data_IF_009405787806
#
_entry.id   IF_009405787806
#
_cell.length_a   1.000
_cell.length_b   1.000
_cell.length_c   1.000
_cell.angle_alpha   90.00
_cell.angle_beta   90.00
_cell.angle_gamma   90.00
#
_symmetry.space_group_name_H-M   'P 1'
#
loop_
_entity.id
_entity.type
_entity.pdbx_description
1 polymer ?
#
# COMPACT_ATOMS: atom_id res chain seq x y z
N UNK A 1 -30.78 22.27 -0.64
CA UNK A 1 -29.31 22.28 -0.13
C UNK A 1 -29.22 20.82 0.35
N UNK A 2 -27.40 20.37 -0.25
CA UNK A 2 -27.39 19.41 0.18
C UNK A 2 -26.28 19.63 0.95
N UNK A 3 -27.11 18.36 1.85
CA UNK A 3 -26.33 18.34 3.63
C UNK A 3 -24.68 17.56 3.65
N UNK A 4 -23.93 18.67 3.14
CA UNK A 4 -22.63 17.57 3.11
C UNK A 4 -21.87 17.50 4.81
N UNK A 5 -20.99 17.10 4.98
CA UNK A 5 -20.32 16.58 6.20
C UNK A 5 -19.72 18.39 6.98
N UNK A 6 -20.35 18.63 7.97
CA UNK A 6 -19.33 19.97 8.18
C UNK A 6 -17.96 20.02 8.09
N UNK A 7 -17.72 20.94 7.61
CA UNK A 7 -16.65 21.30 7.34
C UNK A 7 -15.39 21.45 8.57
N UNK A 8 -15.95 21.72 9.85
CA UNK A 8 -15.78 20.91 11.30
C UNK A 8 -15.25 19.95 11.41
N UNK A 9 -15.75 18.77 10.64
CA UNK A 9 -15.15 17.15 10.81
C UNK A 9 -14.29 16.97 9.46
N UNK A 10 -14.34 17.62 8.23
CA UNK A 10 -13.71 17.38 7.55
C UNK A 10 -12.27 17.50 7.40
N UNK A 11 -11.95 18.78 7.56
CA UNK A 11 -10.52 19.31 7.71
C UNK A 11 -9.58 18.47 8.58
N UNK A 12 -9.95 18.24 9.91
CA UNK A 12 -9.30 17.38 10.83
C UNK A 12 -8.95 16.23 10.28
N UNK A 13 -10.17 15.42 9.53
CA UNK A 13 -9.18 13.89 8.48
C UNK A 13 -8.42 14.32 7.73
N UNK A 14 -8.87 15.55 6.41
CA UNK A 14 -7.64 15.56 5.52
C UNK A 14 -6.34 16.25 6.20
N UNK A 15 -5.81 16.82 7.04
CA UNK A 15 -4.89 16.97 7.72
C UNK A 15 -4.24 15.20 7.87
N UNK A 16 -5.34 14.74 8.67
CA UNK A 16 -4.38 13.34 9.38
C UNK A 16 -4.62 12.51 8.18
N UNK A 17 -4.90 12.38 7.21
CA UNK A 17 -4.79 11.89 5.80
C UNK A 17 -3.48 12.18 4.99
N UNK A 18 -3.36 13.57 5.11
CA UNK A 18 -2.08 14.37 4.44
C UNK A 18 -0.84 13.43 5.17
N UNK A 19 -0.45 14.12 6.71
CA UNK A 19 0.12 14.17 7.08
C UNK A 19 0.55 12.59 7.13
N UNK A 20 0.03 11.32 7.67
CA UNK A 20 -0.33 9.90 7.78
C UNK A 20 0.69 9.65 6.14
N UNK A 21 0.50 9.96 5.18
CA UNK A 21 0.84 9.32 3.76
C UNK A 21 2.26 10.62 3.54
N UNK A 22 1.86 11.46 3.76
CA UNK A 22 3.09 12.29 3.83
C UNK A 22 4.59 11.65 4.66
N UNK A 23 3.87 11.07 6.03
CA UNK A 23 5.54 10.68 6.48
C UNK A 23 5.16 9.22 6.30
N UNK A 24 4.70 8.33 5.74
CA UNK A 24 5.16 6.95 5.18
C UNK A 24 6.42 7.29 3.97
N UNK A 25 5.49 8.48 3.04
CA UNK A 25 6.46 8.44 1.77
C UNK A 25 8.37 9.26 1.99
N UNK A 26 8.32 10.04 3.45
CA UNK A 26 9.61 10.86 3.73
C UNK A 26 10.35 9.60 4.06
N UNK A 27 9.88 8.07 4.75
CA UNK A 27 10.77 7.30 5.18
C UNK A 27 11.21 6.14 3.91
N UNK A 28 9.79 5.69 3.44
CA UNK A 28 9.55 4.17 2.42
C UNK A 28 10.00 4.40 1.44
N UNK A 29 10.17 5.83 0.46
CA UNK A 29 10.87 6.15 -0.69
C UNK A 29 12.45 6.12 -0.21
N UNK A 30 13.23 6.74 0.08
CA UNK A 30 14.65 7.28 0.53
C UNK A 30 14.81 5.99 1.24
N UNK A 31 14.35 4.93 1.93
CA UNK A 31 14.85 4.15 3.09
C UNK A 31 15.54 2.95 1.89
N UNK A 32 15.73 2.56 0.93
CA UNK A 32 16.78 1.89 0.33
C UNK A 32 18.07 2.27 0.39
N UNK A 33 18.41 3.93 -0.30
CA UNK A 33 19.38 4.59 -0.58
C UNK A 33 19.93 4.59 1.06
N UNK A 34 19.28 4.77 2.14
CA UNK A 34 19.68 5.26 3.56
C UNK A 34 20.16 3.98 3.60
N UNK A 35 19.78 2.78 3.56
CA UNK A 35 20.47 1.24 4.12
C UNK A 35 21.39 1.10 3.36
N UNK A 36 21.64 1.53 2.29
CA UNK A 36 22.93 1.06 0.99
C UNK A 36 23.96 2.41 1.55
N UNK A 37 24.04 3.52 2.19
CA UNK A 37 24.67 4.80 2.32
C UNK A 37 25.16 4.20 3.72
N UNK A 38 24.56 3.49 4.59
CA UNK A 38 24.98 3.44 6.05
C UNK A 38 25.67 1.81 5.95
N UNK A 39 25.75 1.15 4.61
CA UNK A 39 26.28 -0.21 4.69
C UNK A 39 25.34 -1.35 4.93
N UNK A 40 24.43 -0.87 5.16
CA UNK A 40 22.78 -2.00 5.39
C UNK A 40 22.34 -2.59 4.28
N UNK A 41 22.89 -2.48 3.12
CA UNK A 41 22.48 -3.16 1.98
C UNK A 41 22.04 -4.70 2.03
N UNK A 42 22.12 -5.44 2.73
CA UNK A 42 21.30 -6.74 3.13
C UNK A 42 20.41 -6.53 3.84
N UNK A 43 20.23 -5.71 4.87
CA UNK A 43 18.51 -5.41 5.31
C UNK A 43 17.58 -4.95 4.98
N UNK A 44 17.46 -4.15 3.64
CA UNK A 44 16.70 -3.48 2.47
C UNK A 44 15.32 -4.32 2.34
N UNK A 45 15.64 -5.65 1.86
CA UNK A 45 14.20 -7.11 1.72
C UNK A 45 13.70 -6.93 3.18
N UNK A 46 14.74 -7.31 4.31
CA UNK A 46 14.39 -8.03 5.89
C UNK A 46 13.37 -6.63 6.35
N UNK A 47 13.79 -5.63 6.13
CA UNK A 47 13.09 -4.17 6.37
C UNK A 47 12.18 -3.99 6.15
N UNK A 48 11.96 -3.94 4.40
CA UNK A 48 10.58 -3.98 3.88
C UNK A 48 9.44 -4.61 4.47
N UNK A 49 10.22 -6.17 4.51
CA UNK A 49 9.14 -7.36 4.88
C UNK A 49 8.40 -7.31 6.48
N UNK A 50 8.80 -6.03 7.20
CA UNK A 50 8.73 -5.61 8.58
C UNK A 50 7.27 -5.56 8.63
N UNK A 51 6.71 -5.03 7.60
CA UNK A 51 5.67 -4.04 7.39
C UNK A 51 4.63 -5.12 6.98
N UNK A 52 4.91 -6.57 6.01
CA UNK A 52 4.26 -7.73 5.80
C UNK A 52 3.80 -8.45 6.96
N UNK A 53 4.72 -8.58 7.86
CA UNK A 53 4.85 -9.39 9.07
C UNK A 53 3.49 -8.86 9.89
N UNK A 54 3.57 -7.30 10.13
CA UNK A 54 2.58 -6.49 10.65
C UNK A 54 1.38 -6.52 10.10
N UNK A 55 1.24 -6.63 8.58
CA UNK A 55 -0.31 -6.89 8.46
C UNK A 55 -0.86 -8.18 8.63
N UNK A 56 -0.40 -9.31 9.24
CA UNK A 56 -1.05 -10.23 9.79
C UNK A 56 -1.18 -10.13 11.29
N UNK A 57 -0.21 -9.38 12.03
CA UNK A 57 -0.38 -9.59 13.65
C UNK A 57 -1.45 -8.23 14.05
N UNK A 58 -1.07 -7.33 13.12
CA UNK A 58 -1.85 -5.79 13.80
C UNK A 58 -3.42 -5.65 13.73
N UNK A 59 -4.35 -6.42 12.17
CA UNK A 59 -5.51 -6.98 13.07
C UNK A 59 -6.26 -7.19 13.82
N UNK A 60 -4.95 -8.55 14.49
CA UNK A 60 -5.61 -9.42 15.69
C UNK A 60 -5.42 -8.70 16.84
N UNK A 61 -4.18 -7.52 17.16
CA UNK A 61 -3.91 -7.07 18.18
C UNK A 61 -5.17 -5.50 18.27
N UNK A 62 -5.26 -5.01 17.20
CA UNK A 62 -6.42 -3.66 16.86
C UNK A 62 -7.79 -4.30 17.08
N UNK A 63 -7.89 -5.54 16.30
CA UNK A 63 -9.67 -6.29 16.66
C UNK A 63 -9.50 -6.84 18.49
N UNK A 64 -8.71 -7.28 18.64
CA UNK A 64 -8.75 -7.35 20.41
C UNK A 64 -8.92 -5.71 20.98
N UNK A 65 -8.39 -5.25 20.62
CA UNK A 65 -8.96 -3.75 21.67
C UNK A 65 -10.09 -3.58 21.25
N UNK A 66 -10.35 -3.12 19.88
CA UNK A 66 -11.73 -2.99 19.68
C UNK A 66 -12.84 -3.45 20.05
N UNK A 67 -12.72 -4.92 20.47
CA UNK A 67 -13.85 -5.54 20.59
C UNK A 67 -14.00 -5.52 22.12
N UNK A 68 -12.50 -5.15 23.02
CA UNK A 68 -12.92 -4.20 24.39
C UNK A 68 -13.64 -3.18 24.46
N UNK A 69 -13.98 -2.19 23.21
CA UNK A 69 -14.79 -1.40 23.74
C UNK A 69 -13.77 0.23 23.91
N UNK A 70 -12.79 -0.04 23.10
CA UNK A 70 -11.14 0.50 23.51
C UNK A 70 -11.34 1.84 22.71
N UNK A 71 -11.58 3.25 22.36
CA UNK A 71 -12.30 4.16 21.81
C UNK A 71 -11.23 4.26 20.71
N UNK A 72 -11.84 4.62 19.26
CA UNK A 72 -10.60 3.77 18.00
C UNK A 72 -9.76 4.99 18.04
N UNK A 73 -10.36 6.97 18.32
CA UNK A 73 -9.55 7.92 18.40
C UNK A 73 -8.60 7.25 19.01
N UNK A 74 -8.81 7.13 20.29
CA UNK A 74 -7.27 7.35 21.65
C UNK A 74 -6.61 5.99 20.71
N UNK A 75 -7.03 5.01 20.87
CA UNK A 75 -5.82 3.65 19.97
C UNK A 75 -5.27 4.16 19.62
N UNK A 76 -5.77 5.18 18.24
CA UNK A 76 -5.09 5.75 16.86
C UNK A 76 -4.21 6.71 17.22
N UNK A 77 -3.98 7.54 18.18
CA UNK A 77 -3.48 8.00 19.20
C UNK A 77 -1.79 7.54 20.19
N UNK A 78 -2.53 6.45 20.43
CA UNK A 78 -1.21 5.38 21.13
C UNK A 78 -0.49 4.79 20.27
N UNK A 79 -0.80 4.18 19.21
CA UNK A 79 -0.79 3.83 17.94
C UNK A 79 0.33 4.83 16.90
N UNK A 80 0.39 6.28 16.34
CA UNK A 80 1.10 6.99 16.09
C UNK A 80 1.95 7.55 17.01
N UNK A 81 1.88 7.73 18.36
CA UNK A 81 3.13 8.28 19.67
C UNK A 81 4.15 6.62 19.47
N UNK A 82 3.64 5.86 19.88
CA UNK A 82 4.77 4.54 19.87
C UNK A 82 5.43 4.10 18.16
N UNK A 83 4.84 4.44 17.71
CA UNK A 83 5.04 4.52 16.34
C UNK A 83 6.24 5.17 15.97
N UNK A 84 5.75 6.61 16.11
CA UNK A 84 6.91 7.74 15.38
C UNK A 84 8.17 7.59 16.33
N UNK A 85 8.15 7.16 17.93
CA UNK A 85 9.11 6.83 18.82
C UNK A 85 9.82 5.26 17.97
N UNK A 86 9.22 4.46 17.59
CA UNK A 86 10.52 3.53 17.13
C UNK A 86 10.62 3.72 15.79
N UNK A 87 9.82 4.65 15.00
CA UNK A 87 10.44 4.90 13.53
C UNK A 87 11.84 5.69 14.34
N UNK A 88 12.16 6.81 15.03
CA UNK A 88 13.11 7.67 15.74
C UNK A 88 14.24 6.72 15.95
N UNK A 89 13.55 5.41 16.74
CA UNK A 89 14.41 4.50 17.69
C UNK A 89 15.34 3.69 16.20
N UNK A 90 14.61 3.44 14.99
CA UNK A 90 15.13 2.99 14.04
C UNK A 90 16.44 3.70 13.05
N UNK A 91 16.07 5.13 13.00
CA UNK A 91 16.97 6.08 12.25
C UNK A 91 18.03 6.27 12.84
N UNK A 92 17.66 6.54 14.83
CA UNK A 92 18.98 6.61 15.40
C UNK A 92 19.83 5.25 15.42
N UNK A 93 19.20 3.78 15.34
CA UNK A 93 20.00 3.13 15.51
C UNK A 93 20.81 2.53 13.91
N UNK A 94 20.19 3.47 12.70
CA UNK A 94 21.01 3.34 11.74
C UNK A 94 22.35 4.62 11.66
N UNK A 95 21.92 5.34 11.75
CA UNK A 95 22.13 7.01 11.93
C UNK A 95 24.08 6.72 12.97
N UNK A 96 23.66 5.73 13.84
CA UNK A 96 24.60 5.36 14.88
C UNK A 96 25.31 3.78 14.81
N UNK A 97 24.94 3.38 13.60
CA UNK A 97 25.76 2.02 13.38
C UNK A 97 25.35 1.00 14.63
N UNK A 98 24.17 1.19 14.76
CA UNK A 98 24.05 0.05 16.12
C UNK A 98 23.89 -1.55 15.41
N UNK A 99 23.90 -1.53 14.36
CA UNK A 99 23.96 -2.78 13.32
C UNK A 99 22.43 -3.34 12.82
N UNK A 100 22.43 -4.30 12.18
CA UNK A 100 20.75 -4.76 11.54
C UNK A 100 20.15 -5.01 11.97
N UNK A 101 20.72 -5.69 12.95
CA UNK A 101 19.33 -6.59 14.65
C UNK A 101 18.80 -5.83 15.06
N UNK A 102 19.41 -4.39 15.26
CA UNK A 102 18.67 -3.38 16.31
C UNK A 102 17.55 -2.58 14.94
N UNK A 103 18.32 -2.68 14.03
CA UNK A 103 17.22 -1.37 13.03
C UNK A 103 15.85 -2.69 12.47
N UNK A 104 16.02 -4.04 12.30
CA UNK A 104 14.85 -4.85 12.09
C UNK A 104 13.77 -4.65 13.42
N UNK A 105 14.26 -4.84 14.76
CA UNK A 105 13.38 -5.11 16.00
C UNK A 105 12.92 -3.15 15.20
N UNK A 106 13.69 -2.07 15.88
CA UNK A 106 12.80 -1.22 15.86
C UNK A 106 11.66 -0.76 14.36
N UNK A 107 12.18 -1.43 13.43
CA UNK A 107 11.37 -1.05 12.37
C UNK A 107 10.18 -2.11 12.41
N UNK A 108 10.21 -3.51 13.13
CA UNK A 108 9.11 -3.80 12.96
C UNK A 108 8.22 -3.57 14.09
N UNK A 109 8.59 -3.17 15.31
CA UNK A 109 8.02 -2.19 15.84
C UNK A 109 6.68 -1.07 15.61
N UNK A 110 7.79 0.04 14.65
CA UNK A 110 7.38 0.98 14.03
C UNK A 110 6.09 0.40 13.32
N UNK A 111 6.28 -0.92 12.66
CA UNK A 111 4.91 -1.33 11.48
C UNK A 111 3.92 -1.87 12.29
N UNK A 112 4.10 -2.45 13.15
CA UNK A 112 2.88 -3.29 14.40
C UNK A 112 2.73 -2.02 14.79
N UNK A 113 2.80 -1.01 14.88
CA UNK A 113 1.80 0.78 15.12
C UNK A 113 1.46 0.78 14.38
N UNK A 114 2.27 1.10 13.30
CA UNK A 114 1.96 2.27 11.75
C UNK A 114 0.58 1.45 10.79
N UNK A 115 1.06 -0.01 10.79
CA UNK A 115 0.28 -0.53 9.82
C UNK A 115 -1.45 -0.34 9.89
N UNK A 116 -1.87 -0.44 11.25
CA UNK A 116 -3.35 -0.48 11.54
C UNK A 116 -4.09 0.62 11.33
N UNK A 117 -3.18 1.43 11.45
CA UNK A 117 -3.44 2.74 11.31
C UNK A 117 -3.91 3.53 10.01
N UNK A 118 -3.76 2.90 9.01
CA UNK A 118 -4.70 3.80 8.34
C UNK A 118 -5.53 3.31 7.44
N UNK A 119 -6.23 1.46 8.78
CA UNK A 119 -7.80 1.07 8.29
C UNK A 119 -8.90 1.84 9.68
N UNK A 120 -8.03 2.34 10.88
CA UNK A 120 -8.76 3.02 11.72
C UNK A 120 -8.92 4.35 10.97
N UNK A 121 -8.15 5.20 10.77
CA UNK A 121 -8.46 6.55 10.18
C UNK A 121 -9.48 6.14 9.29
N UNK A 122 -9.85 5.02 8.44
CA UNK A 122 -10.41 4.75 6.79
C UNK A 122 -11.58 4.61 7.86
N UNK A 123 -11.99 4.12 9.17
CA UNK A 123 -12.89 3.49 9.81
C UNK A 123 -13.40 4.76 10.76
N UNK A 124 -12.98 5.51 10.79
CA UNK A 124 -13.30 6.55 11.32
C UNK A 124 -13.84 7.52 10.66
N UNK A 125 -13.22 7.80 9.77
CA UNK A 125 -14.02 8.51 8.43
C UNK A 125 -14.58 8.12 7.77
N UNK A 126 -15.14 6.91 8.05
CA UNK A 126 -16.43 6.68 7.29
C UNK A 126 -17.86 6.58 8.59
N UNK A 127 -17.12 6.82 9.66
CA UNK A 127 -18.25 6.79 10.48
C UNK A 127 -18.51 8.38 10.72
N UNK A 128 -17.90 9.22 10.14
CA UNK A 128 -18.52 10.89 10.37
C UNK A 128 -18.43 11.23 8.95
N UNK A 129 -18.50 10.36 7.89
CA UNK A 129 -18.93 11.43 6.71
C UNK A 129 -20.43 11.06 6.27
N UNK A 130 -20.97 12.12 5.84
CA UNK A 130 -22.80 12.01 6.00
C UNK A 130 -23.07 11.03 4.37
N UNK A 131 -22.27 11.32 3.54
CA UNK A 131 -22.32 10.42 2.71
C UNK A 131 -21.06 9.80 2.15
N UNK A 132 -20.64 8.66 2.72
CA UNK A 132 -19.02 7.77 2.18
C UNK A 132 -18.83 7.98 0.75
N UNK A 133 -20.10 7.74 0.28
CA UNK A 133 -19.71 7.18 -1.09
C UNK A 133 -19.11 8.27 -2.04
N UNK A 134 -19.74 9.90 -1.72
CA UNK A 134 -19.29 10.85 -2.75
C UNK A 134 -18.33 11.64 -1.82
N UNK A 135 -18.31 11.35 0.13
CA UNK A 135 -16.92 11.97 0.00
C UNK A 135 -16.12 11.60 0.73
N UNK A 136 -16.15 10.33 0.69
CA UNK A 136 -14.46 9.19 0.98
C UNK A 136 -13.26 9.85 -0.29
N UNK A 137 -14.05 9.61 -1.25
CA UNK A 137 -13.14 9.82 -2.44
C UNK A 137 -12.07 10.87 -2.63
N UNK A 138 -12.70 12.35 -2.19
CA UNK A 138 -11.67 13.77 -2.29
C UNK A 138 -11.07 13.42 -0.63
N UNK A 139 -11.79 12.96 0.55
CA UNK A 139 -10.79 12.57 1.71
C UNK A 139 -9.73 12.22 1.50
N UNK A 140 -9.96 11.04 0.48
CA UNK A 140 -8.89 10.13 0.43
C UNK A 140 -7.93 10.60 -0.38
N UNK A 141 -8.00 11.49 -1.37
CA UNK A 141 -7.14 12.27 -2.21
C UNK A 141 -5.87 12.79 -2.12
N UNK A 142 -6.22 13.64 -0.15
CA UNK A 142 -5.31 13.88 0.61
C UNK A 142 -4.31 13.37 0.90
N UNK A 143 -4.68 11.56 1.14
CA UNK A 143 -3.15 11.28 1.05
C UNK A 143 -2.31 10.62 0.19
N UNK A 144 -2.98 11.25 -1.42
CA UNK A 144 -1.71 10.77 -2.43
C UNK A 144 -1.28 12.08 -2.41
N UNK A 145 -2.19 13.56 -2.27
CA UNK A 145 -1.47 14.60 -2.06
C UNK A 145 0.06 14.83 -1.35
N UNK A 146 -0.28 14.03 0.39
CA UNK A 146 1.13 13.99 1.45
C UNK A 146 1.86 12.80 0.76
N UNK A 147 1.66 12.09 -0.31
CA UNK A 147 2.88 10.94 -0.64
C UNK A 147 3.45 11.71 -1.69
N UNK A 148 2.74 12.55 -2.31
CA UNK A 148 3.94 13.75 -3.45
C UNK A 148 4.73 14.30 -2.77
N UNK A 149 3.68 15.16 -1.84
CA UNK A 149 4.60 15.99 -0.99
C UNK A 149 5.98 15.62 -0.11
N UNK A 150 5.63 14.51 0.17
CA UNK A 150 6.96 13.63 0.65
C UNK A 150 8.25 13.44 -0.07
N UNK A 151 7.76 13.22 -1.55
CA UNK A 151 8.90 13.18 -2.09
C UNK A 151 9.79 14.17 -2.42
N UNK A 152 9.20 15.23 -2.41
CA UNK A 152 9.12 16.54 -3.21
C UNK A 152 10.08 17.41 -1.56
N UNK A 153 9.43 16.91 -0.36
CA UNK A 153 10.32 17.66 0.90
C UNK A 153 11.27 16.79 0.84
N UNK A 154 11.51 15.41 0.74
CA UNK A 154 12.88 14.50 0.77
C UNK A 154 14.16 15.09 -0.26
N UNK A 155 13.38 15.27 -0.74
CA UNK A 155 14.57 15.29 -2.27
C UNK A 155 15.26 17.37 -2.32
N UNK A 156 14.39 18.00 -2.86
CA UNK A 156 14.63 19.23 -2.61
C UNK A 156 14.46 19.94 -1.50
N UNK A 157 13.62 19.91 -0.21
CA UNK A 157 13.82 20.87 1.18
C UNK A 157 15.16 20.02 1.86
N UNK A 158 14.95 18.83 1.94
CA UNK A 158 15.93 18.35 3.05
C UNK A 158 16.92 17.65 2.41
N UNK A 159 17.21 17.65 1.26
CA UNK A 159 18.12 17.12 0.25
C UNK A 159 18.49 15.62 0.52
N UNK A 160 17.65 14.67 1.21
CA UNK A 160 17.92 13.69 2.21
C UNK A 160 17.74 12.39 1.57
N UNK A 161 17.62 12.24 0.26
CA UNK A 161 17.37 11.00 -0.57
C UNK A 161 18.36 9.88 0.03
N UNK A 162 19.68 10.07 1.19
CA UNK A 162 20.14 9.21 1.36
C UNK A 162 20.64 8.83 2.36
N UNK A 163 19.91 10.16 3.27
CA UNK A 163 20.42 10.93 4.99
C UNK A 163 19.04 9.65 5.79
N UNK A 164 19.65 9.85 6.75
CA UNK A 164 18.60 8.93 7.78
C UNK A 164 17.60 10.65 8.46
N UNK A 165 18.30 11.71 7.70
CA UNK A 165 17.35 12.84 8.24
C UNK A 165 15.84 12.87 7.79
N UNK A 166 15.66 12.69 6.59
CA UNK A 166 14.48 12.10 6.34
C UNK A 166 13.55 11.04 7.28
N UNK A 167 14.13 10.31 7.90
CA UNK A 167 13.28 9.53 8.78
C UNK A 167 13.20 10.31 9.86
N UNK A 168 14.16 11.09 10.37
CA UNK A 168 14.01 11.51 11.19
C UNK A 168 12.85 12.52 11.50
N UNK A 169 12.51 13.48 10.58
CA UNK A 169 11.56 14.32 9.64
C UNK A 169 10.34 13.34 9.93
N UNK A 170 10.11 12.29 9.14
CA UNK A 170 9.05 11.19 8.77
C UNK A 170 8.88 10.96 10.60
N UNK A 171 9.23 10.27 11.50
CA UNK A 171 9.20 10.30 12.75
C UNK A 171 8.49 11.40 13.30
N UNK A 172 9.27 12.60 13.64
CA UNK A 172 8.31 13.75 14.21
C UNK A 172 7.25 14.21 13.66
N UNK A 173 6.93 13.70 12.44
CA UNK A 173 5.56 13.81 11.83
C UNK A 173 4.38 12.97 12.37
N UNK A 174 4.85 11.64 11.95
CA UNK A 174 4.11 10.14 12.49
C UNK A 174 3.78 10.42 14.26
N UNK A 175 5.08 11.89 15.04
CA UNK A 175 4.57 11.54 16.33
C UNK A 175 3.56 12.92 16.50
N UNK A 176 3.88 14.00 15.52
CA UNK A 176 2.78 15.24 15.79
C UNK A 176 1.18 14.34 15.00
N UNK A 177 1.32 13.27 14.41
CA UNK A 177 -0.10 13.05 14.15
C UNK A 177 -1.06 12.47 15.44
N UNK A 178 -0.08 12.04 16.66
CA UNK A 178 -0.59 11.57 17.78
C UNK A 178 -1.57 12.62 18.47
N UNK A 179 -0.82 14.11 18.16
CA UNK A 179 -0.84 15.51 18.90
C UNK A 179 -2.70 15.90 17.65
N UNK A 180 -2.17 15.97 16.33
CA UNK A 180 -3.27 15.71 15.43
C UNK A 180 -4.64 15.41 15.81
N UNK A 181 -4.68 14.01 15.84
CA UNK A 181 -5.56 13.49 16.51
C UNK A 181 -6.85 13.84 18.02
N UNK A 182 -6.06 15.20 18.49
CA UNK A 182 -7.17 15.64 19.03
C UNK A 182 -7.99 16.34 18.66
N UNK A 183 -7.87 16.89 17.18
CA UNK A 183 -8.84 17.58 16.86
C UNK A 183 -10.11 16.62 16.25
N UNK A 184 -10.19 15.32 15.99
CA UNK A 184 -10.57 14.51 15.10
C UNK A 184 -11.91 14.16 16.24
N UNK A 185 -12.84 14.10 15.66
CA UNK A 185 -14.17 13.79 16.14
C UNK A 185 -13.97 12.21 17.20
N UNK A 186 -14.95 12.87 18.67
CA UNK A 186 -14.53 11.72 19.54
C UNK A 186 -15.92 10.71 18.95
N UNK A 187 -15.41 9.59 18.71
CA UNK A 187 -16.64 8.41 18.69
C UNK A 187 -16.52 7.65 20.02
N UNK A 188 -17.68 7.22 20.11
CA UNK A 188 -17.81 6.94 21.15
C UNK A 188 -17.38 5.29 21.11
N UNK A 189 -16.77 4.12 22.32
CA UNK A 189 -16.50 2.96 21.97
C UNK A 189 -17.84 2.56 21.46
N UNK A 190 -17.88 1.84 20.31
CA UNK A 190 -19.06 0.25 19.96
C UNK A 190 -18.77 -0.45 21.00
N UNK A 191 -20.46 -0.49 21.32
CA UNK A 191 -20.87 -1.87 21.58
C UNK A 191 -19.48 -2.91 21.80
N UNK A 192 -19.45 -3.16 22.86
CA UNK A 192 -18.59 -4.81 22.79
C UNK A 192 -18.82 -5.83 22.51
N UNK A 193 -18.95 -5.63 20.79
CA UNK A 193 -19.22 -7.14 20.31
C UNK A 193 -18.46 -8.22 20.74
N UNK A 194 -18.81 -9.93 21.21
CA UNK A 194 -18.36 -10.55 21.16
C UNK A 194 -17.26 -11.00 21.10
N UNK A 195 -16.30 -11.29 21.10
CA UNK A 195 -14.80 -12.03 20.88
C UNK A 195 -14.64 -12.44 19.53
N UNK A 196 -14.49 -11.66 18.70
CA UNK A 196 -13.90 -12.09 17.24
C UNK A 196 -12.99 -13.18 17.18
N UNK A 197 -13.16 -14.37 16.38
CA UNK A 197 -12.27 -15.05 16.65
C UNK A 197 -11.05 -15.01 15.63
N UNK A 198 -10.13 -15.04 16.12
CA UNK A 198 -9.01 -14.59 15.16
C UNK A 198 -9.07 -15.01 13.53
N UNK A 199 -9.48 -15.99 13.25
CA UNK A 199 -9.54 -16.53 11.87
C UNK A 199 -10.43 -15.49 11.14
N UNK A 200 -11.84 -14.91 11.81
CA UNK A 200 -12.70 -13.81 11.29
C UNK A 200 -11.89 -12.20 10.66
N UNK A 201 -10.82 -12.20 12.04
CA UNK A 201 -9.87 -10.85 12.19
C UNK A 201 -9.12 -11.11 10.51
N UNK A 202 -8.53 -12.18 10.53
CA UNK A 202 -7.49 -12.54 9.20
C UNK A 202 -8.40 -12.95 8.13
N UNK A 203 -10.18 -12.75 8.08
CA UNK A 203 -10.73 -13.29 7.10
C UNK A 203 -10.46 -14.71 6.18
N UNK A 204 -10.10 -16.00 7.03
CA UNK A 204 -9.70 -16.96 6.89
C UNK A 204 -11.02 -17.73 6.18
N UNK A 205 -12.14 -17.32 7.24
CA UNK A 205 -13.14 -18.08 6.48
C UNK A 205 -13.94 -17.30 4.82
N UNK A 206 -13.42 -16.62 4.71
CA UNK A 206 -13.23 -16.42 3.24
C UNK A 206 -13.11 -17.17 2.22
N UNK A 207 -11.91 -18.39 2.95
CA UNK A 207 -10.85 -19.29 1.73
C UNK A 207 -11.90 -20.10 0.74
N UNK A 208 -13.48 -20.01 2.04
CA UNK A 208 -14.40 -21.11 1.19
C UNK A 208 -14.12 -20.26 -0.77
N UNK A 209 -14.34 -18.74 -0.79
CA UNK A 209 -14.18 -18.19 -1.87
C UNK A 209 -13.14 -18.98 -3.31
N UNK A 210 -12.51 -19.33 -2.97
CA UNK A 210 -11.41 -19.90 -3.89
C UNK A 210 -12.08 -21.44 -4.04
N UNK A 211 -13.37 -21.41 -3.86
CA UNK A 211 -13.87 -22.68 -4.90
C UNK A 211 -14.47 -22.35 -5.50
N UNK A 212 -15.08 -20.72 -5.74
CA UNK A 212 -15.64 -20.35 -7.04
C UNK A 212 -14.38 -20.59 -7.95
N UNK A 213 -14.09 -20.43 -9.60
CA UNK A 213 -12.63 -20.57 -10.46
C UNK A 213 -12.66 -19.23 -10.09
N UNK A 214 -13.18 -18.11 -10.95
CA UNK A 214 -13.41 -16.72 -10.91
C UNK A 214 -12.72 -16.30 -9.63
N UNK A 215 -13.44 -16.27 -8.49
CA UNK A 215 -12.33 -15.91 -7.24
C UNK A 215 -11.33 -16.44 -7.08
N UNK A 216 -11.32 -17.81 -7.11
CA UNK A 216 -9.98 -18.11 -7.21
C UNK A 216 -8.94 -17.34 -8.01
N UNK A 217 -9.05 -17.51 -9.68
CA UNK A 217 -8.48 -16.96 -10.29
C UNK A 217 -7.65 -15.79 -9.84
N UNK A 218 -9.05 -14.69 -9.62
CA UNK A 218 -8.50 -13.04 -9.13
C UNK A 218 -7.98 -13.14 -8.24
N UNK A 219 -8.12 -13.49 -7.15
CA UNK A 219 -7.20 -13.76 -5.64
C UNK A 219 -5.69 -14.07 -5.74
N UNK A 220 -5.87 -15.65 -6.72
CA UNK A 220 -4.48 -16.14 -6.90
C UNK A 220 -3.69 -14.83 -8.09
N UNK A 221 -4.39 -14.44 -8.68
CA UNK A 221 -3.51 -13.10 -9.57
C UNK A 221 -2.99 -12.03 -8.77
N UNK A 222 -3.83 -11.76 -7.92
CA UNK A 222 -3.28 -10.58 -6.85
C UNK A 222 -2.31 -10.71 -6.11
N UNK A 223 -2.52 -11.87 -5.68
CA UNK A 223 -1.29 -12.42 -4.54
C UNK A 223 0.15 -12.66 -5.13
N UNK A 224 -0.09 -13.39 -6.46
CA UNK A 224 1.55 -13.75 -7.36
C UNK A 224 1.63 -12.59 -8.04
N UNK A 225 1.23 -12.05 -8.61
CA UNK A 225 1.37 -11.04 -9.30
C UNK A 225 2.21 -9.36 -8.45
N UNK A 226 1.09 -9.45 -6.80
CA UNK A 226 2.06 -8.51 -6.05
C UNK A 226 3.03 -9.15 -6.04
N UNK A 227 3.75 -10.00 -6.02
CA UNK A 227 4.99 -10.89 -5.35
C UNK A 227 6.06 -10.11 -6.31
N UNK A 228 6.52 -9.88 -8.02
CA UNK A 228 7.46 -9.26 -8.15
C UNK A 228 7.19 -7.98 -8.50
N UNK A 229 6.07 -7.46 -8.29
CA UNK A 229 5.76 -5.95 -7.69
C UNK A 229 6.16 -5.22 -6.80
N UNK A 230 6.27 -6.30 -5.28
CA UNK A 230 7.07 -5.54 -4.62
C UNK A 230 8.35 -5.46 -4.42
N UNK A 231 9.23 -5.41 -5.36
CA UNK A 231 10.28 -5.08 -6.14
C UNK A 231 10.60 -3.23 -6.18
N UNK A 232 8.89 -2.94 -6.17
CA UNK A 232 9.18 -1.58 -6.90
C UNK A 232 9.72 -0.72 -5.74
N UNK A 233 9.50 -0.12 -4.50
CA UNK A 233 9.89 0.72 -3.30
C UNK A 233 11.00 0.18 -2.97
N UNK A 234 11.39 -0.99 -2.89
CA UNK A 234 13.05 -1.07 -2.62
C UNK A 234 13.69 -1.16 -3.24
N UNK A 235 13.64 -1.07 -4.79
CA UNK A 235 14.53 -1.48 -5.77
C UNK A 235 14.59 -0.52 -6.73
N UNK A 236 13.36 0.30 -7.66
CA UNK A 236 13.09 1.64 -8.09
C UNK A 236 14.43 2.93 -7.74
N UNK A 237 14.19 3.55 -6.55
CA UNK A 237 15.12 4.20 -5.88
C UNK A 237 16.87 4.48 -6.01
N UNK A 238 16.85 2.81 -5.56
CA UNK A 238 18.35 2.08 -6.02
C UNK A 238 18.76 2.33 -7.52
N UNK A 239 17.94 1.66 -8.10
CA UNK A 239 18.25 2.39 -9.63
C UNK A 239 18.06 3.43 -9.68
N UNK A 240 17.67 4.26 -9.72
CA UNK A 240 17.71 5.85 -10.07
C UNK A 240 18.38 6.49 -9.68
N UNK A 241 19.16 5.95 -8.51
CA UNK A 241 20.69 6.62 -8.17
C UNK A 241 21.58 6.36 -8.60
N UNK A 242 21.82 5.00 -8.86
CA UNK A 242 22.67 4.18 -10.07
C UNK A 242 22.76 4.73 -11.45
N UNK A 243 21.40 5.63 -12.07
CA UNK A 243 21.33 6.08 -13.20
C UNK A 243 21.79 7.87 -12.75
N UNK A 244 22.24 7.88 -12.01
CA UNK A 244 22.69 9.31 -11.91
C UNK A 244 21.49 10.49 -11.80
N UNK A 245 20.46 9.58 -10.95
CA UNK A 245 19.13 10.85 -10.61
C UNK A 245 19.52 11.20 -9.18
N UNK A 246 19.65 12.65 -9.20
CA UNK A 246 19.94 13.50 -7.85
C UNK A 246 18.81 13.25 -7.23
N UNK A 247 17.33 13.20 -7.64
CA UNK A 247 16.41 13.37 -6.74
C UNK A 247 15.17 12.32 -7.03
N UNK A 248 15.86 10.91 -6.41
CA UNK A 248 14.95 9.54 -6.60
C UNK A 248 13.62 9.73 -5.98
N UNK A 249 13.32 10.25 -4.75
CA UNK A 249 11.82 10.84 -4.09
C UNK A 249 10.97 11.44 -4.36
N UNK A 250 11.17 12.24 -5.38
CA UNK A 250 11.02 13.20 -6.11
C UNK A 250 10.50 12.83 -7.37
N UNK A 251 11.62 12.26 -7.89
CA UNK A 251 11.06 11.23 -8.97
C UNK A 251 10.17 10.20 -9.07
N UNK A 252 10.19 9.15 -7.79
CA UNK A 252 9.04 8.19 -7.76
C UNK A 252 7.36 9.00 -7.58
N UNK A 253 7.73 9.83 -7.42
CA UNK A 253 6.25 10.57 -6.86
C UNK A 253 5.36 11.00 -8.37
N UNK A 254 6.06 10.56 -10.15
CA UNK A 254 5.99 10.78 -10.90
C UNK A 254 4.36 9.81 -11.08
N UNK A 255 4.29 8.39 -10.32
CA UNK A 255 3.42 7.36 -10.29
C UNK A 255 1.87 7.95 -9.76
N UNK A 256 2.00 9.05 -8.83
CA UNK A 256 0.78 9.17 -8.24
C UNK A 256 0.02 10.15 -9.41
N UNK A 257 -0.35 10.82 -10.02
CA UNK A 257 -0.83 11.34 -11.30
C UNK A 257 -1.23 10.45 -12.32
N UNK A 258 -0.73 9.22 -12.34
CA UNK A 258 -1.40 8.19 -13.37
C UNK A 258 -2.25 7.31 -12.28
N UNK A 259 -2.13 7.50 -10.99
CA UNK A 259 -2.75 6.52 -9.65
C UNK A 259 -4.24 7.46 -9.80
N UNK A 260 -4.32 8.90 -9.56
CA UNK A 260 -5.76 9.46 -9.89
C UNK A 260 -6.62 9.25 -11.03
N UNK A 261 -5.50 9.86 -11.99
CA UNK A 261 -6.34 9.28 -13.52
C UNK A 261 -6.83 8.06 -13.79
N UNK A 262 -5.91 6.66 -13.28
CA UNK A 262 -6.61 5.62 -12.98
C UNK A 262 -7.70 5.50 -12.37
N UNK A 263 -8.00 6.06 -11.36
CA UNK A 263 -9.27 6.12 -10.49
C UNK A 263 -10.48 6.73 -11.39
N UNK A 264 -10.10 8.21 -11.45
CA UNK A 264 -11.36 8.99 -12.24
C UNK A 264 -11.77 7.75 -13.46
N UNK A 265 -10.62 7.10 -14.55
CA UNK A 265 -11.03 6.40 -15.36
C UNK A 265 -11.73 5.34 -15.06
N UNK A 266 -11.58 4.48 -13.97
CA UNK A 266 -12.00 3.22 -13.79
C UNK A 266 -13.44 3.35 -13.23
N UNK A 267 -14.38 4.02 -12.99
CA UNK A 267 -15.29 4.19 -13.03
C UNK A 267 -16.26 4.29 -14.53
N UNK A 268 -15.91 4.95 -15.23
CA UNK A 268 -15.94 5.26 -17.11
C UNK A 268 -15.55 3.62 -17.69
N UNK A 269 -14.52 3.15 -17.16
CA UNK A 269 -14.15 1.62 -18.01
C UNK A 269 -14.93 0.61 -17.70
N UNK A 270 -15.37 0.20 -16.53
CA UNK A 270 -15.85 -0.30 -15.66
C UNK A 270 -17.09 -0.91 -16.48
N UNK A 271 -18.26 0.76 -16.85
CA UNK A 271 -19.24 0.55 -17.70
C UNK A 271 -19.74 0.30 -19.29
N UNK A 272 -18.39 -0.10 -19.28
CA UNK A 272 -18.32 0.74 -21.12
C UNK A 272 -17.36 -1.29 -21.37
N UNK A 273 -16.61 -1.59 -20.25
CA UNK A 273 -15.68 -2.58 -20.61
C UNK A 273 -15.83 -3.98 -19.68
N UNK A 274 -15.80 -5.06 -19.89
CA UNK A 274 -15.69 -6.50 -19.74
C UNK A 274 -14.10 -6.02 -18.30
N UNK A 275 -14.77 -6.53 -16.92
CA UNK A 275 -13.53 -6.60 -15.95
C UNK A 275 -12.51 -7.20 -16.44
N UNK A 276 -12.47 -8.35 -16.89
CA UNK A 276 -11.76 -9.69 -17.89
C UNK A 276 -10.54 -7.80 -18.31
N UNK A 277 -10.83 -7.44 -19.23
CA UNK A 277 -9.93 -6.55 -19.64
C UNK A 277 -9.42 -5.23 -18.79
N UNK A 278 -10.38 -5.05 -17.81
CA UNK A 278 -9.40 -4.12 -17.13
C UNK A 278 -8.53 -4.21 -16.14
N UNK A 279 -8.77 -5.23 -16.09
CA UNK A 279 -7.79 -6.21 -15.08
C UNK A 279 -6.60 -6.15 -15.72
N UNK A 280 -6.50 -7.04 -16.75
CA UNK A 280 -5.57 -7.61 -17.46
C UNK A 280 -4.86 -6.35 -18.60
N UNK A 281 -5.30 -4.91 -18.40
CA UNK A 281 -4.71 -3.96 -18.57
C UNK A 281 -4.05 -3.51 -17.41
N UNK A 282 -4.51 -3.22 -16.25
CA UNK A 282 -3.41 -3.52 -14.97
C UNK A 282 -2.28 -4.41 -14.83
N UNK A 283 -2.39 -5.57 -15.28
CA UNK A 283 -1.39 -7.07 -15.45
C UNK A 283 -0.83 -6.45 -16.97
N UNK A 284 -0.89 -6.00 -17.38
CA UNK A 284 -0.25 -5.10 -18.31
C UNK A 284 0.82 -3.86 -18.60
N UNK A 285 0.35 -3.27 -17.62
CA UNK A 285 1.05 -2.19 -17.21
C UNK A 285 2.36 -2.63 -16.23
N UNK A 286 2.13 -3.51 -15.63
CA UNK A 286 3.26 -4.17 -14.86
C UNK A 286 4.29 -4.72 -15.37
N UNK A 287 3.86 -5.12 -16.49
CA UNK A 287 4.28 -6.30 -17.63
C UNK A 287 5.56 -4.61 -18.32
N UNK A 288 4.71 -4.21 -19.21
CA UNK A 288 5.39 -3.14 -20.06
C UNK A 288 6.29 -2.21 -18.79
N UNK A 289 5.82 -1.92 -17.65
CA UNK A 289 6.80 -1.21 -16.31
C UNK A 289 8.32 -1.92 -16.43
N UNK A 290 8.18 -3.16 -16.26
CA UNK A 290 9.24 -3.85 -15.86
C UNK A 290 10.01 -4.33 -17.02
N UNK A 291 9.47 -3.95 -18.20
CA UNK A 291 10.10 -4.26 -19.18
C UNK A 291 10.91 -3.13 -19.53
N UNK A 292 10.50 -1.62 -19.10
CA UNK A 292 10.84 -0.43 -19.73
C UNK A 292 12.15 -0.17 -18.71
N UNK A 293 11.76 -1.34 -17.55
CA UNK A 293 13.41 -1.09 -16.46
C UNK A 293 14.29 -1.45 -16.57
N UNK A 294 13.57 -2.77 -17.62
CA UNK A 294 14.78 -3.65 -17.90
C UNK A 294 15.97 -3.19 -19.64
N UNK A 295 14.96 -2.37 -20.01
CA UNK A 295 15.64 -1.54 -20.61
C UNK A 295 17.02 -0.77 -20.01
N UNK A 296 16.87 -0.39 -18.89
CA UNK A 296 17.99 0.11 -18.19
C UNK A 296 18.53 2.00 -18.82
N UNK A 297 17.61 2.65 -19.49
CA UNK A 297 17.53 3.49 -19.89
C UNK A 297 16.39 4.74 -18.78
N UNK A 298 17.17 5.72 -18.92
CA UNK A 298 16.22 7.30 -17.85
C UNK A 298 15.26 7.56 -18.41
N UNK A 299 14.70 7.36 -19.31
CA UNK A 299 13.55 7.59 -20.29
C UNK A 299 12.54 6.15 -19.93
N UNK A 300 13.23 5.40 -20.15
CA UNK A 300 12.16 3.89 -19.58
C UNK A 300 12.33 3.62 -18.41
N UNK A 301 13.30 4.35 -17.31
CA UNK A 301 12.98 4.32 -15.56
C UNK A 301 11.99 5.46 -15.35
N UNK A 302 11.78 6.91 -16.33
CA UNK A 302 10.95 7.63 -15.75
C UNK A 302 9.17 7.23 -16.50
N UNK A 303 8.88 6.83 -17.76
CA UNK A 303 7.99 6.15 -18.24
C UNK A 303 7.58 5.03 -17.23
N UNK A 304 8.16 3.72 -17.12
CA UNK A 304 7.61 2.89 -16.12
C UNK A 304 7.40 3.32 -14.81
N UNK A 305 8.02 4.12 -13.95
CA UNK A 305 7.43 4.95 -12.82
C UNK A 305 6.02 5.55 -12.87
N UNK A 306 5.98 6.52 -13.76
CA UNK A 306 4.81 7.33 -14.73
C UNK A 306 3.41 5.92 -14.66
N UNK A 307 3.68 4.52 -15.17
CA UNK A 307 2.88 3.90 -15.01
C UNK A 307 2.55 3.05 -14.23
N UNK A 308 3.07 3.38 -12.76
CA UNK A 308 2.90 2.67 -11.39
C UNK A 308 1.64 2.96 -11.16
N UNK A 309 1.02 3.84 -11.12
CA UNK A 309 -0.56 4.30 -10.43
C UNK A 309 -1.41 3.64 -11.57
N UNK A 310 -1.36 3.71 -13.00
CA UNK A 310 -2.15 2.76 -13.36
C UNK A 310 -2.24 0.88 -13.21
N UNK A 311 -0.98 0.61 -13.26
CA UNK A 311 -0.96 -0.35 -13.12
C UNK A 311 -1.71 -1.16 -11.85
N UNK A 312 -1.58 -0.14 -10.54
CA UNK A 312 -1.96 -0.48 -9.01
C UNK A 312 -3.42 -0.18 -9.12
N UNK A 313 -4.12 0.67 -10.01
CA UNK A 313 -5.52 1.00 -10.33
C UNK A 313 -6.10 0.25 -10.76
N UNK A 314 -6.14 -0.20 -12.34
CA UNK A 314 -6.19 -1.14 -12.97
C UNK A 314 -6.03 -2.91 -12.50
N UNK A 315 -5.09 -3.24 -11.33
CA UNK A 315 -5.46 -4.58 -11.12
C UNK A 315 -5.27 -4.56 -9.89
N UNK A 316 -5.38 -4.07 -8.82
CA UNK A 316 -5.56 -4.26 -7.49
C UNK A 316 -6.90 -3.44 -6.69
N UNK A 317 -7.05 -1.94 -6.97
CA UNK A 317 -8.36 -1.61 -6.60
C UNK A 317 -9.28 -1.83 -7.45
N UNK A 318 -9.57 -2.79 -8.81
CA UNK A 318 -10.62 -2.78 -9.25
C UNK A 318 -10.40 -4.56 -8.76
N UNK A 319 -9.77 -5.15 -8.46
CA UNK A 319 -9.76 -6.65 -8.14
C UNK A 319 -10.29 -6.63 -6.71
N UNK A 320 -10.10 -5.34 -5.51
CA UNK A 320 -10.65 -4.80 -4.73
C UNK A 320 -12.53 -4.51 -4.72
N UNK A 321 -12.71 -3.91 -5.66
CA UNK A 321 -13.94 -3.94 -6.11
C UNK A 321 -14.79 -4.97 -6.58
N UNK A 322 -14.25 -5.94 -7.42
CA UNK A 322 -14.68 -7.28 -7.92
C UNK A 322 -15.09 -8.08 -6.70
N UNK A 323 -14.13 -8.16 -5.46
CA UNK A 323 -14.70 -8.92 -4.40
C UNK A 323 -15.90 -8.11 -3.44
N UNK A 324 -15.93 -6.82 -3.66
CA UNK A 324 -16.68 -5.67 -2.73
C UNK A 324 -18.38 -5.95 -3.28
N UNK A 325 -18.23 -6.67 -4.72
CA UNK A 325 -19.50 -6.58 -5.86
C UNK A 325 -20.05 -7.73 -5.48
N UNK A 326 -19.06 -8.97 -6.13
CA UNK A 326 -19.57 -10.42 -5.99
C UNK A 326 -19.44 -11.04 -5.24
N UNK A 327 -19.45 -10.61 -3.67
CA UNK A 327 -19.23 -11.67 -2.96
C UNK A 327 -20.33 -11.46 -1.89
N UNK A 328 -21.05 -12.15 -1.29
CA UNK A 328 -22.40 -12.55 -0.89
C UNK A 328 -21.85 -11.00 0.47
N UNK A 329 -22.93 -10.08 0.79
CA UNK A 329 -22.93 -9.05 1.78
C UNK A 329 -22.48 -9.76 3.03
N UNK A 330 -22.80 -10.93 3.87
CA UNK A 330 -22.68 -11.13 5.22
C UNK A 330 -20.64 -11.29 4.62
N UNK A 331 -20.38 -11.95 3.59
CA UNK A 331 -19.11 -11.98 4.19
C UNK A 331 -18.27 -11.06 3.20
N UNK A 332 -18.86 -9.41 3.04
CA UNK A 332 -17.64 -8.83 2.21
C UNK A 332 -16.76 -8.66 2.62
N UNK A 333 -16.78 -8.57 4.45
CA UNK A 333 -15.98 -7.88 5.36
C UNK A 333 -14.57 -8.79 5.41
N UNK A 334 -14.88 -9.68 5.44
CA UNK A 334 -14.58 -11.17 5.61
C UNK A 334 -13.77 -11.45 3.89
N UNK A 335 -14.08 -10.92 2.96
CA UNK A 335 -13.44 -11.43 1.80
C UNK A 335 -12.35 -10.34 1.67
N UNK A 336 -12.52 -9.40 2.15
CA UNK A 336 -11.60 -7.84 1.96
C UNK A 336 -10.85 -7.93 3.25
N UNK A 337 -10.79 -8.37 4.13
CA UNK A 337 -9.78 -8.63 5.02
C UNK A 337 -8.75 -10.59 4.53
N UNK A 338 -9.43 -10.77 3.86
CA UNK A 338 -8.84 -11.98 3.29
C UNK A 338 -7.91 -11.34 2.33
N UNK A 339 -8.63 -10.80 1.29
CA UNK A 339 -7.82 -10.08 0.01
C UNK A 339 -6.45 -9.18 0.93
N UNK A 340 -6.58 -8.01 2.03
CA UNK A 340 -5.56 -7.17 2.52
C UNK A 340 -4.67 -8.30 3.31
N UNK A 341 -4.84 -9.45 3.79
CA UNK A 341 -4.00 -10.58 4.07
C UNK A 341 -3.40 -10.99 2.85
N UNK A 342 -4.11 -11.73 1.66
CA UNK A 342 -3.20 -11.87 0.88
C UNK A 342 -2.67 -10.96 0.23
N UNK A 343 -2.76 -9.40 -0.39
CA UNK A 343 -1.42 -8.52 -0.62
C UNK A 343 -1.00 -7.90 0.13
N UNK A 344 -1.15 -7.69 1.01
CA UNK A 344 -0.28 -6.97 2.08
C UNK A 344 0.60 -7.81 3.13
N UNK A 345 0.08 -9.32 3.46
CA UNK A 345 0.96 -10.02 4.05
C UNK A 345 1.67 -10.90 3.47
N UNK A 346 0.82 -11.69 2.89
CA UNK A 346 1.33 -13.07 1.70
C UNK A 346 2.17 -12.62 0.42
N UNK A 347 1.53 -11.96 -0.31
CA UNK A 347 2.38 -11.49 -1.81
C UNK A 347 3.78 -10.46 -1.40
N UNK A 348 3.65 -9.32 -0.37
CA UNK A 348 4.63 -8.36 -0.25
C UNK A 348 5.39 -9.19 0.90
N UNK A 349 5.20 -10.13 1.83
CA UNK A 349 6.16 -10.96 2.58
C UNK A 349 7.10 -11.97 1.49
N UNK A 350 6.50 -12.94 0.37
CA UNK A 350 7.21 -13.52 -0.31
C UNK A 350 7.90 -12.84 -1.14
N UNK A 351 7.36 -11.94 -1.76
CA UNK A 351 7.75 -10.78 -2.54
C UNK A 351 9.34 -9.74 -2.42
N UNK A 352 8.53 -9.19 -1.05
CA UNK A 352 10.14 -8.62 -0.14
C UNK A 352 11.43 -9.41 -0.24
N UNK A 353 11.03 -10.55 0.42
CA UNK A 353 12.35 -11.60 0.71
C UNK A 353 12.20 -12.73 -0.67
N UNK A 354 11.16 -12.67 -1.56
CA UNK A 354 11.89 -13.09 -3.11
C UNK A 354 12.74 -12.35 -3.97
N UNK A 355 12.10 -11.20 -4.10
CA UNK A 355 12.66 -9.76 -4.51
C UNK A 355 14.28 -9.34 -4.13
N UNK A 356 14.35 -9.62 -3.08
CA UNK A 356 15.43 -9.31 -2.05
C UNK A 356 16.24 -10.57 -2.66
N UNK A 357 16.26 -11.60 -2.24
CA UNK A 357 17.58 -12.82 -2.92
C UNK A 357 17.34 -12.66 -4.19
N UNK A 358 16.62 -12.62 -5.11
CA UNK A 358 16.67 -12.06 -6.58
C UNK A 358 17.58 -11.43 -7.10
N UNK A 359 17.90 -9.92 -6.17
CA UNK A 359 18.67 -8.87 -6.24
C UNK A 359 19.75 -9.64 -6.12
N UNK A 360 20.03 -10.26 -4.49
CA UNK A 360 21.36 -11.12 -4.46
C UNK A 360 22.27 -11.70 -5.70
N UNK A 361 21.30 -12.75 -6.32
CA UNK A 361 22.05 -13.72 -6.81
C UNK A 361 22.20 -12.81 -8.81
N UNK A 362 21.40 -11.48 -8.57
CA UNK A 362 21.61 -10.96 -9.91
C UNK A 362 22.71 -10.02 -9.95
N UNK A 363 23.34 -9.49 -8.99
CA UNK A 363 24.27 -8.47 -8.43
C UNK A 363 26.00 -9.58 -8.26
N UNK A 364 26.66 -8.57 -8.99
CA UNK A 364 27.74 -9.08 -9.29
C UNK A 364 29.09 -8.30 -7.97
N UNK A 365 30.15 -8.41 -8.17
CA UNK A 365 31.03 -7.57 -7.78
C UNK A 365 31.28 -6.41 -8.21
N UNK A 366 31.03 -6.21 -9.54
CA UNK A 366 30.93 -4.49 -10.08
C UNK A 366 29.40 -4.17 -9.59
N UNK A 367 28.87 -4.21 -9.03
CA UNK A 367 27.26 -4.06 -8.53
C UNK A 367 26.02 -4.98 -9.59
N UNK A 368 24.89 -4.41 -9.14
CA UNK A 368 23.73 -4.55 -9.71
C UNK A 368 23.25 -4.55 -11.49
N UNK A 369 23.04 -5.99 -11.67
CA UNK A 369 22.77 -6.33 -13.21
C UNK A 369 21.28 -5.77 -13.57
N UNK A 370 20.58 -4.63 -13.26
CA UNK A 370 19.85 -4.42 -13.56
C UNK A 370 18.91 -4.59 -14.64
N UNK A 371 19.25 -4.90 -15.93
CA UNK A 371 18.35 -5.81 -16.59
C UNK A 371 18.10 -6.82 -16.48
N UNK A 372 18.94 -7.41 -16.13
CA UNK A 372 18.81 -8.78 -15.88
C UNK A 372 17.60 -9.14 -14.36
N UNK A 373 17.71 -8.16 -13.57
CA UNK A 373 16.90 -8.52 -12.39
C UNK A 373 15.16 -8.20 -12.89
N UNK A 374 15.40 -6.88 -13.66
CA UNK A 374 14.19 -6.22 -13.96
C UNK A 374 13.02 -7.59 -15.01
N UNK A 375 14.07 -8.21 -15.81
CA UNK A 375 13.58 -9.41 -17.07
C UNK A 375 13.22 -10.46 -16.55
N UNK A 376 13.98 -10.88 -14.69
CA UNK A 376 13.02 -12.21 -14.58
C UNK A 376 11.98 -12.03 -14.06
N UNK A 377 11.62 -10.47 -13.32
CA UNK A 377 10.34 -10.02 -12.55
C UNK A 377 9.79 -9.85 -13.81
N UNK A 378 9.75 -8.98 -14.76
CA UNK A 378 8.76 -9.22 -16.28
C UNK A 378 8.36 -10.27 -16.58
N UNK A 379 9.40 -11.41 -16.37
CA UNK A 379 8.76 -13.08 -17.11
C UNK A 379 7.93 -13.42 -16.16
N UNK A 380 8.33 -13.14 -14.53
CA UNK A 380 6.84 -13.91 -13.62
C UNK A 380 6.31 -12.94 -13.26
N UNK A 381 5.77 -11.99 -14.17
CA UNK A 381 4.57 -11.07 -14.36
C UNK A 381 4.15 -11.41 -15.67
N UNK A 382 4.18 -11.93 -16.62
CA UNK A 382 4.21 -12.34 -17.80
C UNK A 382 3.23 -13.98 -17.66
N UNK A 383 3.71 -14.58 -16.75
CA UNK A 383 3.56 -15.55 -16.13
C UNK A 383 2.51 -15.95 -15.56
N UNK A 384 2.15 -14.81 -14.48
CA UNK A 384 0.82 -14.74 -13.92
C UNK A 384 -0.02 -13.79 -14.46
N UNK A 385 0.20 -13.14 -15.53
CA UNK A 385 -0.78 -12.61 -16.57
C UNK A 385 -1.62 -13.37 -17.37
N UNK A 386 -0.14 -14.38 -18.32
CA UNK A 386 -0.93 -15.58 -18.96
C UNK A 386 -1.94 -16.05 -17.73
N UNK A 387 -1.63 -16.88 -16.51
CA UNK A 387 -2.72 -17.14 -15.88
C UNK A 387 -3.98 -17.20 -16.04
N UNK A 388 -4.01 -15.53 -15.21
CA UNK A 388 -5.22 -15.14 -15.25
C UNK A 388 -5.80 -15.14 -16.53
N UNK A 389 -5.09 -14.69 -18.22
CA UNK A 389 -5.92 -14.86 -19.28
C UNK A 389 -6.40 -16.06 -19.42
N UNK A 390 -5.84 -16.80 -19.24
CA UNK A 390 -6.57 -18.66 -19.71
C UNK A 390 -7.58 -19.17 -18.38
N UNK A 391 -7.37 -18.81 -17.20
CA UNK A 391 -8.51 -19.13 -15.84
C UNK A 391 -9.30 -18.26 -15.71
N UNK A 392 -9.44 -16.90 -16.03
CA UNK A 392 -10.69 -16.31 -15.55
C UNK A 392 -11.33 -16.02 -16.86
N UNK A 393 -12.77 -16.40 -16.91
CA UNK A 393 -13.56 -16.51 -17.77
C UNK A 393 -14.58 -15.41 -17.45
N UNK A 394 -14.78 -14.93 -16.49
CA UNK A 394 -15.99 -13.70 -16.05
C UNK A 394 -17.63 -14.01 -16.37
N UNK A 395 -17.80 -15.50 -15.89
CA UNK A 395 -19.05 -15.98 -16.23
C UNK A 395 -20.20 -14.79 -15.99
N UNK A 396 -20.21 -14.33 -17.23
CA UNK A 396 -22.08 -13.16 -17.48
C UNK A 396 -22.36 -12.55 -16.11
N UNK A 397 -22.34 -11.41 -16.19
CA UNK A 397 -23.30 -10.13 -16.50
C UNK A 397 -22.45 -8.95 -16.22
N UNK A 398 -23.05 -8.03 -17.38
CA UNK A 398 -22.06 -6.66 -17.03
C UNK A 398 -22.34 -6.07 -15.61
N UNK A 399 -21.56 -5.37 -14.82
CA UNK A 399 -20.60 -5.12 -13.81
C UNK A 399 -22.44 -4.53 -13.06
N UNK A 400 -22.73 -3.72 -13.96
CA UNK A 400 -23.99 -2.62 -13.77
C UNK A 400 -25.85 -2.97 -14.12
N UNK A 401 -25.97 -3.89 -14.61
CA UNK A 401 -27.49 -4.23 -14.88
C UNK A 401 -28.31 -5.21 -13.84
N UNK A 402 -28.33 -5.18 -12.57
CA UNK A 402 -28.96 -5.36 -11.49
C UNK A 402 -29.53 -4.21 -10.54
N UNK A 403 -29.73 -3.11 -10.91
CA UNK A 403 -30.06 -1.81 -10.42
C UNK A 403 -31.47 -1.64 -11.12
N UNK A 404 -31.70 -2.24 -12.44
CA UNK A 404 -32.99 -1.14 -12.93
C UNK A 404 -33.72 -2.26 -13.13
N UNK A 405 -34.07 -3.24 -12.53
CA UNK A 405 -35.29 -4.52 -12.67
C UNK A 405 -35.74 -5.22 -11.44
N UNK A 406 -35.87 -3.98 -10.42
CA UNK A 406 -36.60 -4.04 -9.08
C UNK A 406 -37.40 -2.99 -8.68
N UNK A 407 -38.31 -2.30 -9.72
CA UNK A 407 -39.28 -0.90 -10.04
C UNK A 407 -40.02 -1.68 -11.23
N UNK A 408 -40.63 -2.76 -10.37
CA UNK A 408 -42.29 -2.74 -11.38
C UNK A 408 -43.18 -3.53 -10.38
#
# INVERSE_FOLDING_TARGET
MRDSTPKSSFIPLAIVFFLQWCAAGMWNVPFSNILKAAGLGAYIAPAFACNAIAAFISPLLVGSLADRGFPPVKLLRILFWLSGIMLGFTFTAIDRGWGGGTLLVGMQLHALCFSPTSSLVTTIAMAELRRPSEEYGPLRMWGTLGWIAAGWIVSWVLAADASPLSGYVAAGTVFLLGFATYSMPVQKAGVAGGARNWKELLGLDALQLLRHPDHRTILLTVTLFGIPMAAFYPYTPLHLREMGFDHPSATMSLGQPTEVAGLLLLAALTKRIRLKWVLLGGLLFGIIRYGLFALNTSTGLLVGIALHGACYTFYNITAQIYLAERVDPLMKARAQALFAMLTGGVSNLCGYLGTGFLFQITSSSAGPRWPLYWSLLCAAAIAVTTYFFLNYHGVGHGFFRRTAASKD
#
